data_IF_093054718236
#
_entry.id   IF_093054718236
#
_cell.length_a   1.000
_cell.length_b   1.000
_cell.length_c   1.000
_cell.angle_alpha   90.00
_cell.angle_beta   90.00
_cell.angle_gamma   90.00
#
_symmetry.space_group_name_H-M   'P 1'
#
loop_
_entity.id
_entity.type
_entity.pdbx_description
1 polymer ?
#
# COMPACT_ATOMS: atom_id res chain seq x y z
N UNK A 1 -2.94 -35.93 -21.14
CA UNK A 1 -3.58 -34.54 -21.32
C UNK A 1 -4.65 -33.97 -20.87
N UNK A 2 -4.65 -33.78 -19.39
CA UNK A 2 -5.90 -33.36 -19.16
C UNK A 2 -6.05 -32.21 -19.72
N UNK A 3 -7.47 -31.99 -20.42
CA UNK A 3 -8.41 -30.86 -21.18
C UNK A 3 -9.12 -30.07 -19.84
N UNK A 4 -8.26 -28.96 -19.83
CA UNK A 4 -8.99 -28.09 -18.39
C UNK A 4 -10.38 -27.82 -19.58
N UNK A 5 -11.38 -28.15 -20.01
CA UNK A 5 -12.35 -27.12 -20.41
C UNK A 5 -12.82 -26.08 -19.98
N UNK A 6 -12.29 -25.08 -20.20
CA UNK A 6 -12.75 -24.05 -20.40
C UNK A 6 -14.24 -23.32 -20.19
N UNK A 7 -14.96 -23.75 -19.13
CA UNK A 7 -16.59 -23.42 -18.95
C UNK A 7 -16.45 -22.15 -18.77
N UNK A 8 -16.83 -21.37 -19.97
CA UNK A 8 -17.26 -20.30 -20.52
C UNK A 8 -18.64 -20.00 -19.74
N UNK A 9 -18.51 -20.10 -18.68
CA UNK A 9 -19.77 -20.23 -17.42
C UNK A 9 -20.10 -18.26 -17.91
N UNK A 10 -21.58 -17.91 -18.23
CA UNK A 10 -22.22 -16.83 -18.94
C UNK A 10 -21.51 -15.46 -17.54
N UNK A 11 -21.04 -14.79 -17.38
CA UNK A 11 -20.61 -14.29 -16.33
C UNK A 11 -21.40 -13.31 -16.15
N UNK A 12 -22.50 -12.93 -16.95
CA UNK A 12 -23.58 -12.46 -16.35
C UNK A 12 -24.36 -12.37 -15.28
N UNK A 13 -24.68 -13.70 -14.80
CA UNK A 13 -25.54 -14.17 -13.60
C UNK A 13 -24.95 -14.40 -12.89
N UNK A 14 -23.81 -14.52 -12.67
CA UNK A 14 -23.07 -14.94 -11.37
C UNK A 14 -22.34 -14.31 -10.09
N UNK A 15 -23.07 -14.49 -9.39
CA UNK A 15 -23.29 -13.71 -8.09
C UNK A 15 -22.17 -14.25 -6.92
N UNK A 16 -21.35 -13.27 -6.45
CA UNK A 16 -20.79 -13.68 -5.27
C UNK A 16 -20.90 -13.01 -3.54
N UNK A 17 -20.23 -13.50 -2.50
CA UNK A 17 -20.53 -13.57 -1.44
C UNK A 17 -19.02 -12.73 -0.81
N UNK A 18 -19.38 -11.32 -0.91
CA UNK A 18 -18.48 -10.41 -0.34
C UNK A 18 -18.05 -10.99 1.61
N UNK A 19 -16.97 -11.06 1.99
CA UNK A 19 -16.96 -11.45 3.14
C UNK A 19 -16.99 -10.70 4.15
N UNK A 20 -16.82 -8.88 3.83
CA UNK A 20 -17.10 -8.42 4.81
C UNK A 20 -18.19 -7.79 5.14
N UNK A 21 -18.96 -7.57 4.07
CA UNK A 21 -20.79 -7.28 4.26
C UNK A 21 -21.56 -8.43 4.01
N UNK A 22 -20.78 -9.58 4.02
CA UNK A 22 -21.81 -10.84 2.95
C UNK A 22 -22.78 -10.84 2.23
N UNK A 23 -22.97 -9.60 1.19
CA UNK A 23 -24.08 -9.67 0.92
C UNK A 23 -23.51 -10.49 -0.78
N UNK A 24 -24.87 -11.16 -1.21
CA UNK A 24 -24.67 -11.75 -2.46
C UNK A 24 -24.59 -10.46 -3.47
N UNK A 25 -23.83 -10.63 -4.57
CA UNK A 25 -23.53 -9.56 -5.25
C UNK A 25 -23.31 -9.72 -6.79
N UNK A 26 -23.56 -8.91 -7.48
CA UNK A 26 -22.69 -9.34 -8.84
C UNK A 26 -21.42 -9.25 -9.25
N UNK A 27 -21.10 -10.04 -10.53
CA UNK A 27 -19.45 -10.14 -10.67
C UNK A 27 -19.13 -8.60 -11.05
N UNK A 28 -19.86 -7.79 -11.76
CA UNK A 28 -19.57 -6.24 -11.66
C UNK A 28 -18.85 -6.16 -10.26
N UNK A 29 -19.44 -6.30 -9.23
CA UNK A 29 -18.93 -5.46 -7.53
C UNK A 29 -17.70 -5.90 -7.41
N UNK A 30 -17.09 -6.86 -8.47
CA UNK A 30 -15.81 -7.86 -7.93
C UNK A 30 -14.88 -7.16 -9.19
N UNK A 31 -13.89 -5.94 -9.34
CA UNK A 31 -13.24 -5.96 -10.25
C UNK A 31 -11.87 -6.44 -9.92
N UNK A 32 -11.22 -6.66 -10.67
CA UNK A 32 -9.85 -7.55 -10.78
C UNK A 32 -9.83 -8.65 -9.48
N UNK A 33 -10.72 -10.84 -10.13
CA UNK A 33 -10.65 -11.21 -9.89
C UNK A 33 -9.32 -11.82 -9.23
N UNK A 34 -8.50 -11.56 -8.74
CA UNK A 34 -7.00 -12.15 -8.22
C UNK A 34 -7.30 -12.61 -6.78
N UNK A 35 -7.07 -13.70 -6.20
CA UNK A 35 -7.23 -14.54 -5.06
C UNK A 35 -8.41 -15.53 -4.90
N UNK A 36 -8.13 -16.41 -4.22
CA UNK A 36 -9.34 -17.00 -3.74
C UNK A 36 -10.93 -16.44 -3.31
N UNK A 37 -11.86 -17.50 -3.51
CA UNK A 37 -13.20 -16.97 -3.29
C UNK A 37 -13.60 -16.60 -1.72
N UNK A 38 -12.70 -17.23 -0.96
CA UNK A 38 -13.28 -17.18 0.37
C UNK A 38 -12.87 -16.04 0.70
N UNK A 39 -11.83 -14.89 0.12
CA UNK A 39 -11.53 -13.54 0.41
C UNK A 39 -11.82 -12.24 -0.64
N UNK A 40 -12.74 -12.55 -0.93
CA UNK A 40 -13.67 -11.69 -2.26
C UNK A 40 -14.19 -10.55 -1.58
N UNK A 41 -14.27 -8.91 -2.06
CA UNK A 41 -14.36 -7.88 -0.83
C UNK A 41 -15.17 -7.02 -2.00
N UNK A 42 -16.21 -6.61 -2.14
CA UNK A 42 -16.65 -5.98 -3.22
C UNK A 42 -16.36 -4.39 -2.99
N UNK A 43 -16.40 -3.51 -4.10
CA UNK A 43 -15.83 -2.05 -4.08
C UNK A 43 -16.14 -1.57 -3.46
N UNK A 44 -17.76 -1.48 -2.56
CA UNK A 44 -18.46 -0.76 -1.78
C UNK A 44 -17.27 -0.87 -0.02
N UNK A 45 -16.79 -2.02 -0.13
CA UNK A 45 -16.76 -2.24 1.12
C UNK A 45 -14.69 -2.11 1.24
N UNK A 46 -14.43 -1.48 0.09
CA UNK A 46 -12.71 -1.45 -0.27
C UNK A 46 -12.71 -0.32 -0.27
N UNK A 47 -11.38 0.39 0.62
CA UNK A 47 -11.04 1.79 1.02
C UNK A 47 -10.42 1.94 -0.31
N UNK A 48 -10.14 3.17 -1.13
CA UNK A 48 -9.10 4.03 -1.50
C UNK A 48 -7.62 4.40 -0.62
N UNK A 49 -6.35 3.64 -0.96
CA UNK A 49 -5.13 4.24 -0.80
C UNK A 49 -4.94 5.46 -1.24
N UNK A 50 -4.19 6.60 -0.75
CA UNK A 50 -4.11 8.09 -1.38
C UNK A 50 -2.91 7.79 -1.94
N UNK A 51 -2.01 6.86 -1.11
CA UNK A 51 -0.49 6.59 -1.73
C UNK A 51 -0.34 5.97 -2.79
N UNK A 52 -1.38 5.21 -3.02
CA UNK A 52 -0.58 4.50 -4.75
C UNK A 52 -2.45 4.74 -5.56
N UNK A 53 -3.29 5.02 -5.12
CA UNK A 53 -4.71 5.07 -6.00
C UNK A 53 -5.36 4.04 -5.75
N UNK A 54 -5.14 2.69 -5.47
CA UNK A 54 -5.67 1.59 -5.04
C UNK A 54 -6.80 0.99 -4.48
N UNK A 55 -7.82 0.75 -4.62
CA UNK A 55 -8.95 0.11 -3.84
C UNK A 55 -8.53 -0.80 -2.95
N UNK A 56 -8.60 -0.97 -1.53
CA UNK A 56 -8.12 -2.42 -0.94
C UNK A 56 -8.80 -2.11 0.22
N UNK A 57 -9.23 -3.81 0.61
CA UNK A 57 -9.84 -4.32 1.95
C UNK A 57 -9.63 -3.23 3.13
N UNK A 58 -10.21 -3.07 3.57
CA UNK A 58 -10.11 -2.09 5.33
C UNK A 58 -8.58 -3.26 6.19
N UNK A 59 -9.01 -4.40 5.89
CA UNK A 59 -7.85 -5.82 6.47
C UNK A 59 -6.31 -5.26 6.00
N UNK A 60 -6.15 -4.21 4.95
CA UNK A 60 -4.96 -3.59 4.50
C UNK A 60 -4.20 -2.32 4.77
N UNK A 61 -5.53 -1.82 5.66
CA UNK A 61 -5.31 -0.43 6.88
C UNK A 61 -5.25 -0.65 7.98
N UNK A 62 -3.84 -0.97 8.89
CA UNK A 62 -3.75 -0.86 10.16
C UNK A 62 -4.41 0.20 10.99
N UNK A 63 -3.79 1.42 10.51
CA UNK A 63 -4.41 2.00 11.30
C UNK A 63 -5.02 2.98 11.20
N UNK A 64 -6.56 3.00 11.71
CA UNK A 64 -8.37 3.40 11.79
C UNK A 64 -8.36 4.82 11.00
N UNK A 65 -7.30 5.75 11.27
CA UNK A 65 -7.33 6.85 10.33
C UNK A 65 -6.39 7.13 9.74
N UNK A 66 -5.58 6.37 9.02
CA UNK A 66 -4.97 6.54 8.06
C UNK A 66 -5.34 6.04 6.70
N UNK A 67 -5.07 7.03 5.89
CA UNK A 67 -5.79 7.43 4.87
C UNK A 67 -4.77 6.49 3.42
N UNK A 68 -3.67 5.54 4.16
CA UNK A 68 -2.87 4.59 3.22
C UNK A 68 -2.72 3.66 3.67
N UNK A 69 -2.27 2.55 2.06
CA UNK A 69 -2.61 1.17 3.10
C UNK A 69 -0.92 0.67 3.98
N UNK A 70 -1.09 -0.40 4.29
CA UNK A 70 0.35 -0.75 4.83
C UNK A 70 0.77 -1.18 3.91
N UNK A 71 1.37 -0.93 2.91
CA UNK A 71 2.27 -1.17 1.36
C UNK A 71 2.91 -0.02 1.51
N UNK A 72 2.12 1.39 0.98
CA UNK A 72 2.36 2.60 1.32
C UNK A 72 2.75 3.62 2.55
N UNK A 73 2.68 3.09 3.59
CA UNK A 73 3.15 3.15 4.82
C UNK A 73 4.62 2.75 4.79
N UNK A 74 4.80 1.56 4.57
CA UNK A 74 5.76 0.86 4.59
C UNK A 74 7.11 1.53 3.75
N UNK A 75 6.56 1.67 1.90
CA UNK A 75 7.74 2.79 1.42
C UNK A 75 8.17 4.13 1.71
N UNK A 76 6.86 4.54 2.53
CA UNK A 76 7.40 5.71 2.74
C UNK A 76 8.29 6.00 3.81
N UNK A 77 7.96 4.82 4.88
CA UNK A 77 9.07 4.71 6.10
C UNK A 77 10.34 4.48 5.36
N UNK A 78 10.51 3.46 4.42
CA UNK A 78 11.47 3.20 3.49
C UNK A 78 12.45 4.48 2.82
N UNK A 79 11.28 5.33 2.38
CA UNK A 79 11.85 6.54 1.68
C UNK A 79 12.73 7.74 2.53
N UNK A 80 11.91 7.86 3.93
CA UNK A 80 12.28 8.49 4.85
C UNK A 80 13.84 7.80 5.68
N UNK A 81 13.82 6.96 5.48
CA UNK A 81 15.09 6.87 5.99
C UNK A 81 16.64 6.47 5.10
N UNK A 82 15.95 5.89 3.66
CA UNK A 82 17.20 5.68 2.53
C UNK A 82 17.56 6.72 2.11
N UNK A 83 19.14 7.07 2.22
CA UNK A 83 19.74 8.30 1.56
C UNK A 83 19.61 8.03 0.54
N UNK A 84 18.97 6.93 -0.68
CA UNK A 84 19.06 7.32 -2.36
C UNK A 84 17.94 7.58 -2.60
N UNK A 85 17.15 7.62 -1.95
CA UNK A 85 15.61 8.21 -2.22
C UNK A 85 15.74 10.07 -2.21
N UNK A 86 16.07 10.39 -0.88
CA UNK A 86 16.66 11.50 -0.85
C UNK A 86 17.66 12.38 -1.52
N UNK A 87 18.62 11.65 -1.53
CA UNK A 87 19.40 12.11 -2.68
C UNK A 87 19.64 11.47 -3.76
N UNK A 88 18.89 11.09 -4.93
CA UNK A 88 18.96 10.07 -5.86
C UNK A 88 20.35 9.91 -6.79
N UNK A 89 21.16 11.85 -6.48
CA UNK A 89 22.57 11.94 -6.92
C UNK A 89 23.48 11.06 -7.09
N UNK A 90 23.35 10.40 -5.48
CA UNK A 90 24.60 9.77 -5.03
C UNK A 90 24.53 8.29 -5.74
N UNK A 91 23.23 7.72 -6.82
CA UNK A 91 23.40 6.56 -7.21
C UNK A 91 24.49 7.06 -8.39
N UNK A 92 24.58 7.69 -9.06
CA UNK A 92 25.50 7.77 -9.99
C UNK A 92 27.07 7.71 -9.07
N UNK A 93 27.67 7.07 -10.14
CA UNK A 93 29.38 6.57 -9.81
C UNK A 93 30.12 7.69 -9.61
N UNK A 94 30.24 8.53 -10.43
CA UNK A 94 31.03 10.09 -10.69
C UNK A 94 30.22 10.72 -9.35
N UNK A 95 29.70 10.79 -8.53
CA UNK A 95 29.01 11.65 -7.47
C UNK A 95 30.42 12.04 -6.62
N UNK A 96 30.29 13.05 -5.96
CA UNK A 96 31.92 13.31 -5.02
C UNK A 96 31.48 13.32 -3.96
N UNK A 97 29.67 13.07 -3.27
CA UNK A 97 29.48 12.98 -2.30
C UNK A 97 29.53 11.67 -1.98
N UNK A 98 29.84 11.90 -0.78
CA UNK A 98 29.62 10.72 0.45
C UNK A 98 28.45 9.79 1.01
N UNK A 99 28.09 8.79 0.62
CA UNK A 99 27.09 8.16 0.96
C UNK A 99 26.86 8.24 2.56
N UNK A 100 28.09 8.15 2.96
CA UNK A 100 27.86 7.80 4.77
C UNK A 100 27.77 9.41 5.20
N UNK A 101 28.57 10.29 5.17
CA UNK A 101 28.00 12.02 5.48
C UNK A 101 26.56 12.33 5.40
N UNK A 102 25.94 11.85 3.90
CA UNK A 102 24.68 11.78 3.88
C UNK A 102 23.84 11.19 4.94
N UNK A 103 23.81 9.82 5.31
CA UNK A 103 23.60 9.24 6.37
C UNK A 103 23.44 9.75 7.53
N UNK A 104 24.51 10.52 7.59
CA UNK A 104 24.65 11.06 9.23
C UNK A 104 23.90 12.94 9.25
N UNK A 105 23.89 12.82 7.98
CA UNK A 105 23.17 14.23 7.89
C UNK A 105 21.75 14.20 8.24
N UNK A 106 21.11 12.55 7.88
CA UNK A 106 19.78 12.33 7.75
C UNK A 106 19.15 11.75 9.61
N UNK A 107 20.26 11.33 10.18
CA UNK A 107 20.66 11.16 11.45
C UNK A 107 19.73 12.12 12.37
N UNK A 108 21.12 13.29 12.12
CA UNK A 108 21.18 14.23 13.15
C UNK A 108 20.02 15.29 12.65
N UNK A 109 19.03 15.16 11.73
CA UNK A 109 18.05 15.68 11.49
C UNK A 109 16.58 15.08 12.21
N UNK A 110 16.58 13.66 12.03
CA UNK A 110 15.58 12.62 13.02
C UNK A 110 15.86 13.01 14.72
N UNK A 111 17.18 13.75 15.15
CA UNK A 111 17.17 14.01 16.41
C UNK A 111 16.82 14.97 16.58
N UNK A 112 16.70 16.23 15.91
CA UNK A 112 16.21 17.34 15.85
C UNK A 112 15.21 17.82 15.97
N UNK A 113 14.23 16.60 14.76
CA UNK A 113 12.74 16.80 15.09
C UNK A 113 12.15 16.10 16.05
N UNK A 114 12.73 15.00 17.02
CA UNK A 114 12.24 14.45 18.35
C UNK A 114 12.36 15.46 19.25
N UNK A 115 13.67 16.26 18.70
CA UNK A 115 14.03 17.88 20.37
C UNK A 115 12.74 18.67 20.02
N UNK A 116 12.16 18.69 18.59
CA UNK A 116 11.90 19.64 18.39
C UNK A 116 10.38 19.37 19.05
N UNK A 117 9.65 18.07 18.83
CA UNK A 117 8.33 17.68 19.56
C UNK A 117 8.13 17.70 20.75
N UNK A 118 9.34 17.49 21.52
CA UNK A 118 9.46 17.63 23.00
C UNK A 118 9.62 18.96 23.46
N UNK A 119 9.37 19.96 22.62
CA UNK A 119 9.27 21.43 23.42
C UNK A 119 8.32 22.43 23.56
N UNK A 120 7.39 21.57 22.36
CA UNK A 120 6.49 22.18 22.40
C UNK A 120 5.29 21.91 24.08
N UNK A 121 5.06 23.15 24.25
CA UNK A 121 3.91 22.69 25.59
C UNK A 121 2.84 22.70 25.49
N UNK A 122 2.18 22.07 26.01
CA UNK A 122 0.66 22.03 26.01
C UNK A 122 -0.04 22.76 25.97
#
# INVERSE_FOLDING_TARGET
MFHTAFLAASKRHLRFRCSQCTRLLPSEHFPKRNGPLNTMVCVECKEMCFGCGVRQPRSSFSDTNSNMCDRCLAKQQVAKENVYFRYPILKYRACPFSVDEARDELRKEEQQQQQRQQHMPR
#
